data_IF_610060838848
#
_entry.id   IF_610060838848
#
_cell.length_a   1.000
_cell.length_b   1.000
_cell.length_c   1.000
_cell.angle_alpha   90.00
_cell.angle_beta   90.00
_cell.angle_gamma   90.00
#
_symmetry.space_group_name_H-M   'P 1'
#
loop_
_entity.id
_entity.type
_entity.pdbx_description
1 polymer ?
#
# COMPACT_ATOMS: atom_id res chain seq x y z
N UNK A 1 -15.03 -10.46 -21.21
CA UNK A 1 -17.36 -9.84 -20.79
C UNK A 1 -17.64 -10.31 -21.79
N UNK A 2 -18.48 -10.67 -21.15
CA UNK A 2 -20.20 -11.17 -22.26
C UNK A 2 -21.04 -10.58 -21.64
N UNK A 3 -21.79 -9.61 -22.18
CA UNK A 3 -23.17 -9.24 -21.57
C UNK A 3 -24.11 -9.99 -22.09
N UNK A 4 -25.17 -9.86 -21.14
CA UNK A 4 -26.60 -11.13 -21.50
C UNK A 4 -26.21 -12.68 -21.05
N UNK A 5 -24.97 -12.80 -20.71
CA UNK A 5 -24.52 -14.34 -20.39
C UNK A 5 -24.69 -14.30 -18.78
N UNK A 6 -24.34 -15.50 -18.75
CA UNK A 6 -24.10 -16.03 -17.62
C UNK A 6 -23.99 -18.11 -17.30
N UNK A 7 -22.72 -17.80 -16.87
CA UNK A 7 -22.30 -19.12 -16.25
C UNK A 7 -23.22 -20.03 -15.86
N UNK A 8 -23.70 -21.17 -15.79
CA UNK A 8 -24.52 -21.98 -15.40
C UNK A 8 -23.86 -23.15 -14.28
N UNK A 9 -24.06 -23.61 -12.83
CA UNK A 9 -23.28 -24.89 -12.79
C UNK A 9 -22.19 -25.10 -12.36
N UNK A 10 -21.21 -24.17 -12.28
CA UNK A 10 -19.78 -23.45 -11.24
C UNK A 10 -19.73 -22.53 -10.70
N UNK A 11 -20.88 -22.16 -10.40
CA UNK A 11 -20.97 -21.25 -8.98
C UNK A 11 -20.88 -22.09 -7.52
N UNK A 12 -19.56 -21.06 -7.32
CA UNK A 12 -18.86 -21.42 -5.91
C UNK A 12 -19.54 -20.84 -4.63
N UNK A 13 -19.80 -19.36 -5.17
CA UNK A 13 -20.47 -18.68 -3.64
C UNK A 13 -21.30 -17.52 -4.87
N UNK A 14 -22.46 -17.32 -4.51
CA UNK A 14 -23.44 -16.47 -4.92
C UNK A 14 -23.63 -15.51 -3.42
N UNK A 15 -23.74 -14.36 -3.70
CA UNK A 15 -23.29 -13.29 -2.57
C UNK A 15 -23.92 -11.71 -3.19
N UNK A 16 -24.45 -11.13 -2.39
CA UNK A 16 -24.94 -9.38 -2.93
C UNK A 16 -23.48 -8.38 -2.76
N UNK A 17 -23.49 -8.04 -3.86
CA UNK A 17 -22.64 -7.29 -4.43
C UNK A 17 -23.18 -5.98 -5.24
N UNK A 18 -23.02 -4.56 -4.20
CA UNK A 18 -23.33 -3.31 -4.78
C UNK A 18 -23.09 -3.42 -5.56
N UNK A 19 -21.76 -3.14 -6.58
CA UNK A 19 -21.17 -3.50 -7.64
C UNK A 19 -20.16 -4.30 -8.02
N UNK A 20 -20.40 -4.38 -9.97
CA UNK A 20 -19.12 -5.33 -10.59
C UNK A 20 -17.92 -4.97 -10.15
N UNK A 21 -17.74 -4.13 -9.35
CA UNK A 21 -16.00 -4.09 -8.44
C UNK A 21 -16.55 -5.03 -7.27
N UNK A 22 -17.19 -4.85 -6.55
CA UNK A 22 -16.44 -5.45 -5.07
C UNK A 22 -17.19 -7.39 -5.53
N UNK A 23 -18.12 -7.35 -6.74
CA UNK A 23 -17.94 -8.71 -7.33
C UNK A 23 -16.41 -8.92 -7.76
N UNK A 24 -15.94 -8.47 -8.41
CA UNK A 24 -14.11 -8.78 -9.11
C UNK A 24 -13.37 -8.75 -8.37
N UNK A 25 -13.39 -8.15 -6.91
CA UNK A 25 -12.49 -8.09 -5.69
C UNK A 25 -12.61 -9.43 -4.70
N UNK A 26 -13.60 -10.20 -4.80
CA UNK A 26 -13.98 -11.11 -4.03
C UNK A 26 -13.18 -12.40 -4.94
N UNK A 27 -13.78 -12.31 -6.23
CA UNK A 27 -13.46 -13.12 -7.01
C UNK A 27 -11.69 -13.84 -7.09
N UNK A 28 -10.96 -12.24 -7.10
CA UNK A 28 -9.52 -12.09 -6.88
C UNK A 28 -8.61 -12.73 -5.37
N UNK A 29 -9.47 -12.50 -4.58
CA UNK A 29 -9.40 -13.12 -3.07
C UNK A 29 -9.17 -14.25 -3.36
N UNK A 30 -10.58 -14.81 -3.71
CA UNK A 30 -10.63 -16.25 -3.60
C UNK A 30 -9.97 -16.99 -4.34
N UNK A 31 -9.28 -18.07 -4.44
CA UNK A 31 -7.59 -18.78 -4.55
C UNK A 31 -8.52 -19.66 -6.16
N UNK A 32 -9.91 -20.18 -5.80
CA UNK A 32 -10.71 -20.89 -6.31
C UNK A 32 -11.60 -20.39 -7.42
N UNK A 33 -11.50 -19.23 -7.52
CA UNK A 33 -12.22 -18.52 -8.59
C UNK A 33 -11.46 -18.26 -10.10
N UNK A 34 -12.13 -18.58 -10.62
CA UNK A 34 -11.37 -18.01 -12.39
C UNK A 34 -12.64 -17.24 -12.56
N UNK A 35 -13.82 -16.87 -13.08
CA UNK A 35 -15.02 -16.39 -13.58
C UNK A 35 -15.84 -15.78 -12.38
N UNK A 36 -16.36 -15.04 -13.05
CA UNK A 36 -17.72 -14.48 -12.20
C UNK A 36 -19.13 -14.39 -13.15
N UNK A 37 -20.41 -14.20 -12.60
CA UNK A 37 -21.49 -13.76 -12.71
C UNK A 37 -21.72 -12.34 -12.40
N UNK A 38 -22.44 -11.72 -12.76
CA UNK A 38 -22.64 -10.05 -11.78
C UNK A 38 -24.15 -9.43 -12.46
N UNK A 39 -25.11 -9.58 -11.76
CA UNK A 39 -26.33 -8.82 -12.29
C UNK A 39 -26.62 -7.48 -11.49
N UNK A 40 -26.66 -6.97 -12.52
CA UNK A 40 -27.06 -5.17 -11.83
C UNK A 40 -28.40 -4.93 -11.14
N UNK A 41 -29.31 -5.37 -11.58
CA UNK A 41 -30.70 -5.24 -11.25
C UNK A 41 -30.86 -5.56 -9.65
N UNK A 42 -30.41 -6.42 -9.40
CA UNK A 42 -30.44 -7.46 -7.91
C UNK A 42 -28.94 -7.18 -7.36
N UNK A 43 -28.17 -6.66 -8.00
CA UNK A 43 -26.76 -6.87 -7.33
C UNK A 43 -26.21 -7.97 -6.90
N UNK A 44 -26.44 -8.84 -7.83
CA UNK A 44 -26.08 -10.23 -7.94
C UNK A 44 -25.04 -11.00 -7.99
N UNK A 45 -23.80 -10.86 -7.29
CA UNK A 45 -22.68 -11.99 -7.49
C UNK A 45 -22.51 -13.11 -7.66
N UNK A 46 -22.29 -14.26 -8.74
CA UNK A 46 -21.73 -15.38 -8.51
C UNK A 46 -20.16 -15.76 -8.94
N UNK A 47 -19.68 -16.27 -7.67
CA UNK A 47 -18.18 -16.19 -8.29
C UNK A 47 -18.03 -17.73 -9.18
N UNK A 48 -17.42 -17.96 -9.93
CA UNK A 48 -17.56 -19.43 -10.83
C UNK A 48 -15.91 -20.26 -10.84
N UNK A 49 -16.25 -21.69 -10.68
CA UNK A 49 -14.82 -21.82 -10.67
C UNK A 49 -13.82 -22.16 -11.88
N UNK A 50 -14.79 -21.93 -12.66
CA UNK A 50 -14.37 -22.87 -14.33
C UNK A 50 -14.11 -21.45 -15.48
N UNK A 51 -13.60 -21.80 -16.39
CA UNK A 51 -13.38 -20.89 -17.38
C UNK A 51 -14.16 -21.18 -18.91
N UNK A 52 -14.89 -20.28 -19.49
CA UNK A 52 -15.45 -20.36 -20.99
C UNK A 52 -14.28 -21.32 -21.83
N UNK A 53 -13.11 -21.59 -21.71
CA UNK A 53 -12.31 -22.24 -22.49
C UNK A 53 -12.35 -23.58 -22.11
N UNK A 54 -12.69 -23.76 -21.11
CA UNK A 54 -13.30 -25.41 -20.75
C UNK A 54 -14.89 -25.77 -20.72
N UNK A 55 -15.29 -25.25 -20.66
CA UNK A 55 -16.94 -25.15 -20.69
C UNK A 55 -17.85 -23.89 -21.30
N UNK A 56 -17.86 -24.55 -22.31
CA UNK A 56 -18.67 -23.42 -23.31
C UNK A 56 -20.02 -23.43 -23.50
N UNK A 57 -20.49 -24.74 -23.16
CA UNK A 57 -21.83 -25.45 -23.29
C UNK A 57 -22.43 -24.88 -21.62
N UNK A 58 -22.11 -24.52 -21.16
CA UNK A 58 -22.70 -24.24 -19.57
C UNK A 58 -22.88 -22.70 -19.69
N UNK A 59 -22.20 -21.74 -20.82
CA UNK A 59 -22.42 -19.86 -20.73
C UNK A 59 -23.87 -20.33 -21.50
N UNK A 60 -24.95 -19.56 -21.12
CA UNK A 60 -26.00 -19.74 -21.93
C UNK A 60 -26.55 -18.00 -21.59
N UNK A 61 -27.40 -17.72 -22.64
CA UNK A 61 -27.77 -16.08 -23.02
C UNK A 61 -28.75 -16.02 -21.61
N UNK A 62 -28.63 -15.30 -20.26
CA UNK A 62 -29.36 -14.56 -19.74
C UNK A 62 -29.34 -13.13 -19.58
N UNK A 63 -30.46 -12.56 -19.72
CA UNK A 63 -30.47 -11.05 -19.81
C UNK A 63 -30.83 -10.86 -18.80
N UNK A 64 -29.91 -9.51 -18.30
CA UNK A 64 -29.37 -8.78 -17.08
C UNK A 64 -28.18 -9.37 -16.46
N UNK A 65 -27.61 -10.56 -16.43
CA UNK A 65 -26.40 -11.02 -16.48
C UNK A 65 -25.42 -10.50 -16.99
N UNK A 66 -24.00 -10.45 -16.72
CA UNK A 66 -22.46 -10.54 -17.36
C UNK A 66 -21.34 -11.53 -16.75
N UNK A 67 -21.17 -12.07 -17.71
CA UNK A 67 -20.15 -13.07 -17.45
C UNK A 67 -18.72 -12.57 -17.60
N UNK A 68 -17.84 -12.72 -16.70
CA UNK A 68 -16.46 -12.18 -16.73
C UNK A 68 -15.74 -13.25 -16.30
N UNK A 69 -14.22 -13.42 -17.40
CA UNK A 69 -13.05 -13.88 -17.07
C UNK A 69 -12.21 -13.28 -17.15
N UNK A 70 -11.36 -13.49 -15.50
CA UNK A 70 -10.56 -13.03 -15.20
C UNK A 70 -9.53 -13.16 -16.04
N UNK A 71 -9.07 -14.30 -16.74
CA UNK A 71 -8.01 -14.42 -17.45
C UNK A 71 -7.85 -13.82 -18.52
N UNK A 72 -8.58 -13.62 -19.20
CA UNK A 72 -8.66 -12.94 -20.36
C UNK A 72 -8.69 -11.28 -20.52
N UNK A 73 -9.41 -10.84 -19.31
CA UNK A 73 -8.80 -9.58 -18.57
C UNK A 73 -7.62 -8.75 -18.57
N UNK A 74 -6.66 -9.80 -19.08
CA UNK A 74 -5.14 -8.97 -18.73
C UNK A 74 -4.61 -8.56 -19.94
N UNK A 75 -5.45 -8.26 -20.99
CA UNK A 75 -4.81 -7.08 -22.01
C UNK A 75 -5.01 -5.74 -21.60
N UNK A 76 -4.64 -5.42 -20.60
CA UNK A 76 -3.51 -4.33 -20.34
C UNK A 76 -3.43 -4.78 -18.64
N UNK A 77 -2.19 -4.62 -17.91
CA UNK A 77 -2.12 -4.29 -16.77
C UNK A 77 -3.16 -3.68 -15.45
N UNK A 78 -3.38 -4.79 -14.79
CA UNK A 78 -3.36 -4.01 -13.98
C UNK A 78 -3.05 -3.10 -13.60
N UNK A 79 -3.49 -1.64 -13.93
CA UNK A 79 -2.44 -0.24 -14.15
C UNK A 79 -2.54 -0.58 -12.82
N UNK A 80 -1.10 -0.37 -12.22
CA UNK A 80 -0.73 -0.02 -10.72
C UNK A 80 -1.94 1.11 -10.45
N UNK A 81 -2.58 0.69 -9.30
CA UNK A 81 -3.18 1.55 -8.36
C UNK A 81 -3.11 2.77 -7.93
N UNK A 82 -2.99 3.93 -8.93
CA UNK A 82 -2.25 4.89 -9.40
C UNK A 82 -2.64 5.84 -8.15
N UNK A 83 -1.84 6.33 -7.36
CA UNK A 83 -1.54 7.15 -6.52
C UNK A 83 -2.17 8.52 -7.21
N UNK A 84 -3.61 9.02 -6.81
CA UNK A 84 -4.02 10.15 -7.65
C UNK A 84 -3.61 11.34 -6.59
N UNK A 85 -3.55 11.04 -5.52
CA UNK A 85 -3.19 12.52 -4.43
C UNK A 85 -2.29 11.50 -3.02
N UNK A 86 -1.05 12.18 -3.74
CA UNK A 86 -0.06 11.57 -2.88
C UNK A 86 0.47 12.81 -1.75
N UNK A 87 -0.12 12.53 -0.34
CA UNK A 87 -0.16 13.67 0.89
C UNK A 87 0.97 13.09 1.80
N UNK A 88 1.12 14.37 2.46
CA UNK A 88 2.24 13.88 3.47
C UNK A 88 1.45 13.21 4.93
N UNK A 89 2.39 12.56 5.51
CA UNK A 89 1.74 11.50 6.63
C UNK A 89 1.44 12.84 7.64
N UNK A 90 2.63 14.01 8.08
CA UNK A 90 2.44 14.95 8.51
C UNK A 90 3.53 14.82 9.61
N UNK A 91 4.86 13.80 9.48
CA UNK A 91 6.53 14.38 9.63
C UNK A 91 6.24 15.43 10.32
N UNK A 92 6.36 16.39 9.26
CA UNK A 92 6.89 17.98 9.52
C UNK A 92 5.82 18.47 10.57
N UNK A 93 4.81 17.85 10.80
CA UNK A 93 4.28 18.63 11.82
C UNK A 93 3.95 17.97 13.43
N UNK A 94 4.75 18.58 14.39
CA UNK A 94 4.62 17.82 15.50
C UNK A 94 3.45 17.60 16.69
N UNK A 95 2.04 18.15 15.83
CA UNK A 95 0.81 17.87 16.60
C UNK A 95 0.63 17.36 15.73
N UNK A 96 0.21 16.27 14.42
CA UNK A 96 0.09 15.60 13.71
C UNK A 96 1.01 13.85 14.27
N UNK A 97 2.48 14.04 14.13
CA UNK A 97 3.29 12.92 14.33
C UNK A 97 4.13 13.38 15.83
N UNK A 98 3.58 13.10 16.83
CA UNK A 98 4.21 13.04 18.19
C UNK A 98 5.86 12.88 18.01
N UNK A 99 6.04 13.41 19.34
CA UNK A 99 7.86 13.00 19.20
C UNK A 99 8.26 11.50 19.84
N UNK A 100 7.31 11.48 20.67
CA UNK A 100 6.77 9.83 21.08
C UNK A 100 6.61 8.79 20.06
N UNK A 101 6.69 9.22 18.91
CA UNK A 101 6.53 8.28 17.60
C UNK A 101 8.04 7.83 17.06
N UNK A 102 8.67 8.15 17.50
CA UNK A 102 10.12 8.25 16.48
C UNK A 102 10.82 7.38 17.40
N UNK A 103 11.13 6.32 17.35
CA UNK A 103 12.45 5.59 18.27
C UNK A 103 13.38 5.19 17.15
N UNK A 104 14.66 5.16 17.99
CA UNK A 104 16.37 5.23 17.57
C UNK A 104 16.90 3.98 18.18
N UNK A 105 17.98 3.60 17.14
CA UNK A 105 19.43 3.04 17.81
C UNK A 105 19.73 3.38 18.71
N UNK A 106 20.21 2.42 19.76
CA UNK A 106 21.70 3.41 21.32
C UNK A 106 21.87 4.04 20.57
N UNK A 107 22.94 4.10 19.45
CA UNK A 107 24.38 5.13 19.27
C UNK A 107 23.43 6.25 18.73
N UNK A 108 22.55 6.70 18.53
CA UNK A 108 21.35 7.87 18.03
C UNK A 108 21.42 9.10 18.95
N UNK A 109 21.06 9.92 18.31
CA UNK A 109 20.50 11.01 19.42
C UNK A 109 19.16 11.91 18.32
N UNK A 110 18.13 12.28 19.00
CA UNK A 110 17.60 13.08 18.55
C UNK A 110 16.10 12.51 17.66
N UNK A 111 16.03 11.24 17.73
CA UNK A 111 15.13 10.89 16.86
C UNK A 111 13.80 11.72 16.13
N UNK A 112 12.78 12.66 17.11
CA UNK A 112 11.84 13.39 17.21
C UNK A 112 12.39 14.59 15.75
N UNK A 113 13.33 14.41 15.74
CA UNK A 113 14.20 15.74 15.35
C UNK A 113 14.46 15.36 13.54
N UNK A 114 14.16 14.19 13.24
CA UNK A 114 13.95 13.53 11.65
C UNK A 114 13.06 14.14 10.83
N UNK A 115 12.36 15.03 11.71
CA UNK A 115 10.98 15.88 10.54
C UNK A 115 11.68 16.64 9.50
N UNK A 116 11.06 17.10 8.20
CA UNK A 116 11.57 17.23 7.38
C UNK A 116 11.36 18.77 7.53
N UNK A 117 12.40 19.86 7.01
CA UNK A 117 12.24 21.13 7.09
C UNK A 117 12.76 21.65 8.63
N UNK A 118 12.47 20.51 9.63
CA UNK A 118 13.21 20.57 10.66
C UNK A 118 14.20 21.57 11.17
N UNK A 119 14.05 21.99 12.43
CA UNK A 119 15.68 23.20 12.77
C UNK A 119 16.21 22.59 13.25
N UNK A 120 16.76 20.82 13.00
CA UNK A 120 18.09 20.10 13.35
C UNK A 120 17.44 18.63 12.63
N UNK A 121 18.40 17.59 12.93
CA UNK A 121 17.88 16.43 12.70
C UNK A 121 18.02 15.28 13.13
N UNK A 122 17.61 13.77 13.05
CA UNK A 122 17.93 12.97 13.36
C UNK A 122 19.50 12.54 13.41
N UNK A 123 20.98 12.12 14.35
CA UNK A 123 21.86 11.99 13.83
C UNK A 123 22.37 10.89 14.34
N UNK A 124 23.62 10.36 14.19
CA UNK A 124 24.38 9.19 14.75
C UNK A 124 25.49 9.93 15.78
N UNK A 125 26.21 9.26 16.73
CA UNK A 125 27.33 9.05 17.22
C UNK A 125 28.34 8.46 16.54
N UNK A 126 27.98 7.66 16.49
CA UNK A 126 29.01 6.48 16.24
C UNK A 126 29.29 6.23 14.32
N UNK A 127 30.11 5.95 13.41
CA UNK A 127 30.30 6.04 12.01
C UNK A 127 30.19 4.83 11.43
N UNK A 128 30.48 3.82 12.76
CA UNK A 128 30.41 2.54 12.31
C UNK A 128 29.70 1.49 12.72
N UNK A 129 28.90 1.75 13.02
CA UNK A 129 27.68 1.25 13.54
C UNK A 129 26.47 1.15 12.45
N UNK A 130 25.46 -0.06 12.41
CA UNK A 130 24.42 0.12 11.90
C UNK A 130 22.97 0.75 12.77
N UNK A 131 22.93 2.12 11.75
CA UNK A 131 21.91 2.64 12.72
C UNK A 131 20.40 2.81 11.88
N UNK A 132 19.76 2.77 12.79
CA UNK A 132 18.14 2.99 12.26
C UNK A 132 16.82 3.84 12.60
N UNK A 133 16.02 4.52 12.61
CA UNK A 133 15.08 4.85 12.98
C UNK A 133 13.63 4.63 12.60
N UNK A 134 12.73 4.09 13.41
CA UNK A 134 11.50 3.86 13.16
C UNK A 134 10.65 4.33 13.63
N UNK A 135 9.53 4.85 12.78
CA UNK A 135 8.55 5.78 13.02
C UNK A 135 7.39 5.18 12.66
N UNK A 136 6.64 5.60 13.67
CA UNK A 136 4.95 5.29 14.30
C UNK A 136 4.23 5.80 13.34
N UNK A 137 3.32 5.75 12.38
CA UNK A 137 2.10 6.60 11.41
C UNK A 137 1.15 7.13 12.31
N UNK A 138 1.27 6.34 13.61
CA UNK A 138 -0.58 6.18 14.33
C UNK A 138 -1.49 5.63 13.78
N UNK A 139 -1.53 5.50 12.14
CA UNK A 139 -2.61 4.23 11.71
C UNK A 139 -1.89 4.19 10.68
N UNK A 140 -2.17 2.75 9.75
CA UNK A 140 -2.25 2.00 8.87
C UNK A 140 -2.38 2.98 7.37
N UNK A 141 -0.99 3.30 6.96
CA UNK A 141 -1.63 4.03 5.80
C UNK A 141 -0.71 3.19 4.19
N UNK A 142 -0.97 3.47 3.42
CA UNK A 142 -0.08 3.13 2.33
C UNK A 142 0.42 4.38 1.59
N UNK A 143 1.88 3.58 1.82
CA UNK A 143 2.66 4.61 1.81
C UNK A 143 3.52 4.56 0.23
N UNK A 144 3.63 5.77 -0.53
CA UNK A 144 4.02 5.69 -1.77
C UNK A 144 5.35 6.24 -2.40
N UNK A 145 5.34 6.86 -1.10
CA UNK A 145 6.82 8.24 -1.41
C UNK A 145 7.65 8.60 -0.11
N UNK A 146 8.86 8.57 -0.36
CA UNK A 146 9.27 8.59 1.08
C UNK A 146 10.17 10.94 0.64
N UNK A 147 10.50 11.08 1.34
CA UNK A 147 10.95 12.71 1.09
C UNK A 147 12.25 12.41 2.40
N UNK A 148 13.74 12.49 2.08
CA UNK A 148 14.79 12.67 2.77
C UNK A 148 15.68 14.06 2.78
N UNK A 149 16.30 14.82 3.82
CA UNK A 149 16.55 16.12 3.88
C UNK A 149 17.76 15.78 4.82
N UNK A 150 19.38 16.16 4.52
CA UNK A 150 20.33 16.22 5.33
C UNK A 150 20.21 16.73 7.17
N UNK A 151 20.88 16.72 7.85
CA UNK A 151 20.78 18.00 9.02
C UNK A 151 21.75 19.03 8.80
N UNK A 152 21.27 20.20 8.54
CA UNK A 152 21.68 21.48 8.03
C UNK A 152 22.55 21.72 9.00
N UNK A 153 22.92 21.72 10.44
CA UNK A 153 23.51 22.38 11.49
C UNK A 153 24.96 21.73 11.37
N UNK A 154 24.89 20.96 11.22
CA UNK A 154 26.04 19.97 11.17
C UNK A 154 26.87 19.23 9.73
N UNK A 155 25.84 19.84 9.04
CA UNK A 155 26.55 19.76 7.72
C UNK A 155 26.91 17.99 7.18
N UNK A 156 25.76 16.91 7.85
CA UNK A 156 26.02 15.70 7.96
C UNK A 156 24.84 14.89 7.04
N UNK A 157 24.67 13.62 6.25
CA UNK A 157 23.43 14.00 5.54
C UNK A 157 23.78 12.27 4.80
N UNK A 158 22.70 11.47 5.04
CA UNK A 158 22.16 10.18 4.67
C UNK A 158 22.21 10.00 2.86
N UNK A 159 23.31 9.54 2.32
CA UNK A 159 23.33 9.48 1.11
C UNK A 159 22.78 8.00 0.27
N UNK A 160 22.44 7.09 0.80
CA UNK A 160 21.52 5.65 0.55
C UNK A 160 20.83 5.08 1.29
N UNK A 161 19.58 5.02 1.26
CA UNK A 161 19.12 4.09 2.62
C UNK A 161 18.00 3.05 2.34
N UNK A 162 17.79 1.77 3.30
CA UNK A 162 16.47 0.89 3.22
C UNK A 162 15.88 1.18 3.90
N UNK A 163 14.33 0.63 3.19
CA UNK A 163 13.45 0.46 4.71
C UNK A 163 12.79 -1.10 4.74
N UNK A 164 12.14 -1.15 5.96
CA UNK A 164 11.70 -2.03 6.48
C UNK A 164 10.54 -1.74 7.36
N UNK A 165 9.29 -2.35 7.02
CA UNK A 165 7.59 -1.62 7.69
C UNK A 165 7.21 -2.91 8.67
N UNK A 166 6.08 -3.28 8.93
CA UNK A 166 5.17 -3.32 10.06
C UNK A 166 3.73 -2.93 10.33
N UNK A 167 2.97 -3.74 10.37
CA UNK A 167 1.32 -2.65 10.47
C UNK A 167 0.84 -3.02 12.18
N UNK A 168 1.67 -3.67 12.45
CA UNK A 168 1.25 -4.09 14.15
C UNK A 168 2.69 -3.92 14.99
N UNK A 169 3.62 -3.39 14.42
CA UNK A 169 4.58 -3.09 15.32
C UNK A 169 5.87 -4.71 15.92
N UNK A 170 5.29 -5.72 15.41
CA UNK A 170 5.91 -6.49 15.96
C UNK A 170 7.19 -7.25 15.29
N UNK A 171 7.89 -7.30 15.39
CA UNK A 171 9.24 -8.23 14.91
C UNK A 171 8.91 -9.61 14.67
N UNK A 172 9.60 -10.11 13.47
CA UNK A 172 10.51 -9.57 12.26
C UNK A 172 9.69 -8.06 11.29
N UNK A 173 10.44 -7.21 11.28
CA UNK A 173 9.95 -6.10 10.12
C UNK A 173 9.98 -6.44 8.64
N UNK A 174 9.56 -6.39 7.83
CA UNK A 174 9.44 -7.15 6.63
C UNK A 174 10.67 -5.97 5.62
N UNK A 175 11.28 -5.79 5.35
CA UNK A 175 12.06 -5.74 4.44
C UNK A 175 11.54 -5.15 2.67
N UNK A 176 11.64 -3.52 2.54
CA UNK A 176 10.73 -2.99 1.31
C UNK A 176 11.52 -4.20 0.03
N UNK A 177 10.83 -4.16 -0.97
CA UNK A 177 11.30 -4.88 -1.97
C UNK A 177 12.75 -5.62 -2.07
N UNK A 178 12.67 -6.71 -1.27
CA UNK A 178 13.93 -7.60 -1.23
C UNK A 178 15.33 -6.68 -0.36
N UNK A 179 14.85 -5.67 -0.03
CA UNK A 179 16.04 -4.43 0.69
C UNK A 179 16.62 -3.90 -0.24
N UNK A 180 15.78 -3.02 -1.39
CA UNK A 180 16.18 -2.04 -2.28
C UNK A 180 17.12 -1.34 -1.38
N UNK A 181 17.91 -0.81 -2.10
CA UNK A 181 18.50 0.23 -1.73
C UNK A 181 18.39 1.92 -2.63
N UNK A 182 17.87 2.76 -1.76
CA UNK A 182 17.35 3.76 -2.04
C UNK A 182 18.42 5.09 -2.15
N UNK A 183 18.71 5.29 -3.53
CA UNK A 183 19.71 7.12 -3.09
C UNK A 183 19.34 7.81 -2.41
N UNK A 184 19.89 8.28 -2.07
CA UNK A 184 19.36 10.23 -0.89
C UNK A 184 20.10 11.46 -1.39
N UNK A 185 20.42 11.79 -0.27
CA UNK A 185 20.92 13.42 -0.30
C UNK A 185 22.53 13.39 -0.23
N UNK A 186 22.53 14.54 -1.61
CA UNK A 186 23.88 15.52 -1.94
C UNK A 186 24.57 16.55 -1.19
N UNK A 187 23.66 16.98 -0.45
CA UNK A 187 23.73 18.01 0.11
C UNK A 187 23.07 17.83 1.77
N UNK A 188 22.52 18.68 2.61
CA UNK A 188 22.47 19.05 4.40
C UNK A 188 20.77 19.41 4.17
N UNK A 189 20.37 20.28 2.72
CA UNK A 189 19.10 20.94 2.62
C UNK A 189 18.17 20.62 1.88
N UNK A 190 18.96 19.89 0.60
CA UNK A 190 18.33 19.50 -0.29
C UNK A 190 16.87 18.71 -0.43
N UNK A 191 15.61 18.53 -0.38
CA UNK A 191 14.68 17.54 -0.20
C UNK A 191 15.06 16.52 -1.63
N UNK A 192 14.89 15.15 -1.33
CA UNK A 192 15.12 14.18 -2.14
C UNK A 192 13.74 13.62 -2.00
N UNK A 193 13.04 12.98 -3.27
CA UNK A 193 12.08 11.94 -2.98
C UNK A 193 12.42 10.98 -3.41
N UNK A 194 11.65 9.54 -3.24
CA UNK A 194 12.15 8.09 -3.53
C UNK A 194 10.73 7.70 -3.43
N UNK A 195 10.12 7.61 -4.95
CA UNK A 195 8.48 6.77 -5.21
C UNK A 195 8.79 5.20 -5.01
N UNK A 196 7.69 4.64 -4.09
CA UNK A 196 7.61 3.49 -3.67
C UNK A 196 6.70 2.43 -4.40
N UNK A 197 7.57 1.97 -5.87
CA UNK A 197 6.97 0.89 -6.41
C UNK A 197 7.42 -0.55 -6.14
N UNK A 198 6.54 -1.10 -5.79
CA UNK A 198 4.97 -0.65 -5.41
C UNK A 198 4.32 -0.17 -4.19
N UNK A 199 3.84 0.60 -3.89
CA UNK A 199 3.12 1.22 -2.54
C UNK A 199 2.92 0.33 -1.39
N UNK A 200 3.18 0.57 -0.45
CA UNK A 200 3.75 -0.23 0.60
C UNK A 200 2.75 -0.12 2.05
N UNK A 201 1.26 -1.57 2.37
CA UNK A 201 0.96 -0.87 3.36
C UNK A 201 1.68 -1.08 4.62
N UNK A 202 2.01 0.14 5.84
CA UNK A 202 2.41 -0.48 6.79
C UNK A 202 1.33 0.73 8.12
N UNK A 203 1.90 0.81 9.26
CA UNK A 203 1.99 1.66 10.32
C UNK A 203 3.43 1.73 10.94
N UNK A 204 4.80 1.36 10.63
CA UNK A 204 5.76 1.31 11.32
C UNK A 204 6.54 1.16 10.45
N UNK A 205 7.01 2.54 10.11
CA UNK A 205 8.14 2.24 8.94
C UNK A 205 9.68 2.32 9.82
N UNK A 206 10.60 1.54 8.99
CA UNK A 206 12.16 1.81 9.84
C UNK A 206 13.01 2.18 8.55
N UNK A 207 14.15 3.35 8.82
CA UNK A 207 14.81 3.67 8.11
C UNK A 207 16.35 3.21 8.43
N UNK A 208 17.16 2.43 7.56
CA UNK A 208 18.22 2.03 7.93
C UNK A 208 19.16 2.30 7.08
N UNK A 209 20.17 4.00 7.22
CA UNK A 209 21.00 4.45 6.81
C UNK A 209 22.11 3.46 6.43
N UNK A 210 22.47 3.30 4.70
CA UNK A 210 23.61 2.56 4.53
C UNK A 210 24.29 3.23 4.08
N UNK A 211 24.61 4.41 3.52
CA UNK A 211 26.07 5.49 3.52
C UNK A 211 25.75 6.71 3.52
N UNK A 212 26.75 7.73 4.01
CA UNK A 212 26.73 9.06 4.80
C UNK A 212 27.88 9.53 4.45
N UNK A 213 27.29 11.18 3.83
CA UNK A 213 28.55 12.22 4.52
C UNK A 213 28.24 12.51 5.94
N UNK A 214 30.04 13.05 6.16
CA UNK A 214 30.40 12.83 8.02
C UNK A 214 29.85 11.65 8.48
N UNK A 215 28.26 11.88 9.31
CA UNK A 215 27.78 10.62 9.75
C UNK A 215 26.53 10.94 9.19
N UNK A 216 25.44 9.88 9.82
CA UNK A 216 24.07 9.93 9.75
C UNK A 216 23.56 10.98 10.10
N UNK A 217 23.37 11.56 9.07
CA UNK A 217 22.41 13.27 9.57
C UNK A 217 21.00 12.48 8.35
N UNK A 218 19.90 12.81 9.50
CA UNK A 218 18.34 12.73 8.51
C UNK A 218 17.27 13.62 9.09
N UNK A 219 16.45 13.89 8.20
CA UNK A 219 15.23 14.88 8.37
C UNK A 219 14.32 13.88 7.16
N UNK A 220 13.19 13.94 7.05
CA UNK A 220 12.60 13.25 6.01
C UNK A 220 10.98 13.78 6.60
N UNK A 221 10.24 13.29 5.71
CA UNK A 221 8.56 13.18 5.40
C UNK A 221 8.16 11.88 4.67
N UNK A 222 6.82 11.51 5.07
CA UNK A 222 6.88 9.82 4.03
C UNK A 222 4.93 10.86 3.86
N UNK A 223 5.02 9.76 2.58
CA UNK A 223 3.89 9.95 1.72
C UNK A 223 2.53 9.04 1.74
N UNK A 224 1.09 9.14 2.07
CA UNK A 224 0.24 8.51 1.78
C UNK A 224 -0.18 8.77 1.15
N UNK A 225 -1.17 7.68 0.13
CA UNK A 225 -1.95 7.58 -0.57
C UNK A 225 -3.70 8.09 0.13
N UNK A 226 -4.08 8.85 -0.48
CA UNK A 226 -5.56 9.34 0.01
C UNK A 226 -6.71 8.83 -0.77
N UNK A 227 -6.33 8.67 -2.10
CA UNK A 227 -7.01 8.80 -3.62
C UNK A 227 -6.45 7.60 -4.55
N UNK A 228 -7.12 6.51 -4.80
CA UNK A 228 -6.96 5.84 -5.60
C UNK A 228 -7.55 6.05 -7.24
N UNK A 229 -6.36 6.14 -8.06
CA UNK A 229 -7.57 6.15 -9.90
C UNK A 229 -7.63 4.92 -9.76
N UNK A 230 -8.45 3.92 -10.07
CA UNK A 230 -8.74 3.10 -11.29
C UNK A 230 -9.92 3.75 -12.07
N UNK A 231 -9.58 3.66 -13.73
CA UNK A 231 -11.08 4.11 -14.18
C UNK A 231 -12.22 2.83 -13.56
N UNK A 232 -13.67 3.07 -12.90
CA UNK A 232 -14.08 2.60 -12.27
C UNK A 232 -13.89 3.16 -10.73
N UNK A 233 -14.47 4.34 -10.06
CA UNK A 233 -15.05 4.60 -8.60
C UNK A 233 -13.63 4.63 -7.55
N UNK A 234 -14.45 5.58 -7.13
CA UNK A 234 -13.61 5.92 -5.43
C UNK A 234 -13.50 4.76 -4.44
N UNK A 235 -12.22 4.53 -4.55
CA UNK A 235 -12.06 3.28 -3.56
C UNK A 235 -11.51 3.77 -2.16
N UNK A 236 -12.69 4.07 -1.18
CA UNK A 236 -12.43 4.52 0.23
C UNK A 236 -12.01 2.95 1.14
N UNK A 237 -10.46 3.43 1.50
CA UNK A 237 -9.22 2.28 2.32
C UNK A 237 -10.30 1.85 3.51
N UNK A 238 -11.32 1.10 4.02
CA UNK A 238 -11.73 0.65 5.11
C UNK A 238 -11.94 -0.86 5.06
N UNK A 239 -11.54 -1.47 4.20
CA UNK A 239 -11.95 -2.82 3.61
C UNK A 239 -11.31 -4.26 4.61
N UNK A 240 -11.35 -4.26 5.53
CA UNK A 240 -11.50 -5.81 6.27
C UNK A 240 -12.44 -5.64 7.70
N UNK A 241 -12.98 -4.77 7.79
CA UNK A 241 -14.23 -4.17 8.61
C UNK A 241 -15.27 -4.59 8.35
N UNK A 242 -15.31 -4.07 7.03
CA UNK A 242 -16.93 -4.16 6.25
C UNK A 242 -17.08 -4.58 5.30
N UNK A 243 -16.22 -5.93 5.17
CA UNK A 243 -16.65 -7.10 3.87
C UNK A 243 -17.82 -7.55 4.88
N UNK A 244 -17.40 -7.76 5.99
CA UNK A 244 -18.02 -8.64 6.60
C UNK A 244 -19.55 -8.42 6.90
N UNK A 245 -19.67 -6.88 6.78
CA UNK A 245 -20.86 -6.25 6.81
C UNK A 245 -21.93 -5.88 5.55
N UNK A 246 -20.85 -5.76 4.52
CA UNK A 246 -21.65 -5.26 3.07
C UNK A 246 -21.88 -7.23 2.74
N UNK A 247 -20.79 -8.20 2.74
CA UNK A 247 -21.48 -9.70 2.44
C UNK A 247 -22.38 -10.04 3.62
N UNK A 248 -23.58 -9.77 3.75
CA UNK A 248 -24.58 -9.79 4.40
C UNK A 248 -24.40 -11.93 4.48
N UNK A 249 -23.70 -11.93 5.60
CA UNK A 249 -23.34 -13.34 6.06
C UNK A 249 -25.15 -14.19 6.71
N UNK A 250 -26.16 -14.52 5.35
CA UNK A 250 -26.56 -15.37 5.66
C UNK A 250 -25.71 -16.64 5.97
N UNK A 251 -26.00 -17.02 7.59
CA UNK A 251 -25.79 -17.99 7.81
C UNK A 251 -26.67 -19.21 7.48
N UNK A 252 -26.72 -20.41 7.31
CA UNK A 252 -27.39 -21.52 7.08
C UNK A 252 -27.13 -22.26 8.36
#
# INVERSE_FOLDING_TARGET
>A
MKQGFRLHGHVLEAFWAQTVALCRIKCYLEKRCSTYNYESATQRCELNKAVISSQWKDLRRNQGFVYVDMKKTTTTPVDQVLCKQSVAVGIQNNSIISKYYFTIDKDSYYGDQARLNGPGGWYSNNRNKYHWLKINLGKIAMITRIATQGHHKYHQWVTSYSLATSTNGSTPYTSYNNGQVFPANKDANTIVYNDLKPAIKARYVKVYPKTWRKAVGLRMEIYECKEYEGKGRLVIMTITHFITRLIGETKS
#
